data_IF_046784880859
#
_entry.id   IF_046784880859
#
_cell.length_a   1.000
_cell.length_b   1.000
_cell.length_c   1.000
_cell.angle_alpha   90.00
_cell.angle_beta   90.00
_cell.angle_gamma   90.00
#
_symmetry.space_group_name_H-M   'P 1'
#
loop_
_entity.id
_entity.type
_entity.pdbx_description
1 polymer ?
#
# COMPACT_ATOMS: atom_id res chain seq x y z
N UNK A 1 7.57 -18.93 -15.16
CA UNK A 1 6.01 -19.38 -14.40
C UNK A 1 5.82 -17.90 -14.73
N UNK A 2 4.79 -17.51 -14.92
CA UNK A 2 4.17 -15.91 -14.86
C UNK A 2 4.18 -15.72 -13.41
N UNK A 3 4.91 -14.29 -13.31
CA UNK A 3 4.62 -13.84 -11.49
C UNK A 3 3.47 -13.04 -11.37
N UNK A 4 2.64 -12.71 -10.26
CA UNK A 4 1.82 -11.48 -10.26
C UNK A 4 2.52 -10.92 -9.58
N UNK A 5 2.58 -9.40 -9.61
CA UNK A 5 3.00 -8.70 -9.04
C UNK A 5 2.01 -7.47 -8.16
N UNK A 6 2.26 -7.68 -6.68
CA UNK A 6 0.79 -6.94 -6.13
C UNK A 6 1.45 -5.58 -5.68
N UNK A 7 0.85 -4.58 -6.30
CA UNK A 7 1.04 -3.38 -5.38
C UNK A 7 0.26 -2.84 -4.10
N UNK A 8 0.43 -2.75 -3.12
CA UNK A 8 -0.34 -1.81 -2.20
C UNK A 8 -0.39 -0.60 -1.98
N UNK A 9 -0.81 -0.07 -1.47
CA UNK A 9 -0.72 1.84 -1.11
C UNK A 9 -1.85 2.14 -0.50
N UNK A 10 -1.42 2.82 0.93
CA UNK A 10 -1.98 3.36 1.61
C UNK A 10 -1.95 4.56 3.09
N UNK A 11 -2.78 5.15 2.96
CA UNK A 11 -2.11 6.23 4.60
C UNK A 11 -1.69 6.13 5.68
N UNK A 12 -2.13 4.45 6.18
CA UNK A 12 -2.05 4.04 7.44
C UNK A 12 -1.13 2.97 7.46
N UNK A 13 0.10 2.91 7.90
CA UNK A 13 1.31 2.00 7.71
C UNK A 13 0.53 0.23 8.30
N UNK A 14 0.36 0.86 9.64
CA UNK A 14 -0.37 0.07 10.39
C UNK A 14 -1.69 -1.48 9.73
N UNK A 15 -2.27 -0.60 8.89
CA UNK A 15 -3.26 -1.11 8.79
C UNK A 15 -2.48 -1.65 6.94
N UNK A 16 -2.00 -1.37 6.18
CA UNK A 16 -1.07 -1.70 5.03
C UNK A 16 -0.42 -3.61 5.33
N UNK A 17 0.76 -3.28 6.29
CA UNK A 17 1.02 -3.83 6.79
C UNK A 17 0.05 -5.32 7.54
N UNK A 18 -0.89 -5.06 7.79
CA UNK A 18 -1.68 -5.82 8.00
C UNK A 18 -2.14 -6.61 7.25
N UNK A 19 -2.72 -5.92 5.79
CA UNK A 19 -3.17 -6.49 4.57
C UNK A 19 -2.45 -7.33 4.06
N UNK A 20 -0.71 -7.20 3.92
CA UNK A 20 0.35 -7.62 3.56
C UNK A 20 0.46 -8.86 4.15
N UNK A 21 0.22 -8.82 5.90
CA UNK A 21 0.47 -10.39 6.52
C UNK A 21 -0.92 -11.12 5.84
N UNK A 22 -2.06 -10.74 5.74
CA UNK A 22 -3.07 -11.54 5.25
C UNK A 22 -2.64 -12.21 4.31
N UNK A 23 -2.03 -11.26 2.73
CA UNK A 23 -1.76 -11.80 1.61
C UNK A 23 -0.46 -12.93 1.82
N UNK A 24 0.18 -12.47 2.31
CA UNK A 24 0.95 -13.49 3.13
C UNK A 24 1.22 -14.83 3.34
N UNK A 25 0.11 -15.10 4.18
CA UNK A 25 -0.62 -16.26 5.01
C UNK A 25 -1.78 -17.02 3.92
N UNK A 26 -1.89 -16.76 3.07
CA UNK A 26 -3.02 -17.18 1.76
C UNK A 26 -1.71 -17.98 1.04
N UNK A 27 -0.87 -16.93 0.87
CA UNK A 27 0.31 -17.49 -0.04
C UNK A 27 0.60 -18.89 0.38
N UNK A 28 1.05 -18.83 1.97
CA UNK A 28 1.69 -19.96 2.51
C UNK A 28 0.67 -21.12 2.59
N UNK A 29 -0.40 -20.71 2.67
CA UNK A 29 -1.92 -21.78 2.67
C UNK A 29 -1.84 -22.36 1.76
N UNK A 30 -1.80 -21.69 0.05
CA UNK A 30 -1.54 -22.65 -0.98
C UNK A 30 -0.41 -23.07 -1.50
N UNK A 31 0.37 -23.04 -0.68
CA UNK A 31 1.76 -23.65 -1.14
C UNK A 31 2.42 -22.84 -1.89
N UNK A 32 2.12 -21.39 -2.63
CA UNK A 32 2.61 -20.86 -3.72
C UNK A 32 3.67 -19.73 -3.07
N UNK A 33 4.96 -19.89 -3.65
CA UNK A 33 6.20 -19.07 -3.37
C UNK A 33 5.52 -17.67 -3.95
N UNK A 34 6.32 -17.21 -2.53
CA UNK A 34 6.18 -15.61 -2.47
C UNK A 34 7.23 -14.89 -2.28
N UNK A 35 7.25 -13.61 -2.72
CA UNK A 35 8.82 -12.72 -2.54
C UNK A 35 7.79 -11.24 -2.02
N UNK A 36 8.73 -10.87 -0.50
CA UNK A 36 7.93 -9.90 0.01
C UNK A 36 7.50 -9.98 0.90
N UNK A 37 7.12 -8.99 1.93
CA UNK A 37 6.94 -7.81 1.34
C UNK A 37 7.69 -6.55 1.37
N UNK A 38 8.31 -6.36 0.05
CA UNK A 38 9.13 -4.96 -0.14
C UNK A 38 8.48 -3.60 0.34
N UNK A 39 8.97 -3.12 1.41
CA UNK A 39 8.63 -1.66 1.76
C UNK A 39 9.27 -0.64 0.87
N UNK A 40 8.17 -0.06 -0.25
CA UNK A 40 8.62 1.30 -0.91
C UNK A 40 9.05 2.68 -0.29
N UNK A 41 9.72 2.93 -0.97
CA UNK A 41 10.00 4.58 0.39
C UNK A 41 8.38 5.07 0.17
N UNK A 42 8.20 5.60 1.16
CA UNK A 42 6.93 6.40 1.67
C UNK A 42 7.21 8.08 0.65
N UNK A 43 6.43 8.15 0.21
CA UNK A 43 5.92 9.37 -0.67
C UNK A 43 5.06 10.36 0.31
N UNK A 44 6.38 11.73 0.35
CA UNK A 44 5.54 12.47 1.28
C UNK A 44 5.15 13.59 0.27
N UNK A 45 3.70 13.62 0.67
CA UNK A 45 3.35 15.04 -0.17
C UNK A 45 3.21 16.03 1.32
N UNK A 46 3.69 17.23 1.02
CA UNK A 46 4.23 18.39 1.84
C UNK A 46 3.07 19.54 1.09
N UNK A 47 2.35 20.40 1.86
CA UNK A 47 1.60 21.54 1.38
C UNK A 47 1.63 22.25 2.56
N UNK A 48 2.52 23.54 2.58
CA UNK A 48 3.02 23.95 3.71
C UNK A 48 1.89 25.49 3.16
N UNK A 49 0.97 26.09 4.15
CA UNK A 49 0.02 26.73 3.91
C UNK A 49 0.03 28.27 4.85
N UNK A 50 -0.10 29.67 4.86
CA UNK A 50 -0.39 30.53 5.69
C UNK A 50 -1.35 29.91 6.56
N UNK A 51 -1.16 30.40 8.24
CA UNK A 51 -2.19 30.45 9.19
C UNK A 51 -2.79 31.68 9.16
N UNK A 52 -2.96 32.59 8.74
CA UNK A 52 -3.58 34.00 8.67
C UNK A 52 -4.44 33.99 7.52
N UNK A 53 -6.05 34.09 7.21
CA UNK A 53 -6.56 34.34 6.46
C UNK A 53 -6.29 35.95 5.88
N UNK A 54 -6.46 36.70 7.08
CA UNK A 54 -5.99 38.06 5.93
C UNK A 54 -5.32 38.60 6.15
N UNK A 55 -4.24 38.01 6.05
CA UNK A 55 -2.41 38.20 5.65
C UNK A 55 -2.03 39.17 6.63
N UNK A 56 -2.31 39.70 7.50
CA UNK A 56 -2.24 40.57 8.61
C UNK A 56 -1.14 39.56 9.99
N UNK A 57 -0.35 40.28 10.47
CA UNK A 57 0.31 39.64 11.58
C UNK A 57 1.48 39.03 11.28
N UNK A 58 2.30 38.23 11.85
CA UNK A 58 3.40 37.53 12.28
C UNK A 58 3.25 36.75 10.65
N UNK A 59 3.86 36.04 9.90
CA UNK A 59 4.02 35.42 9.02
C UNK A 59 4.25 34.04 9.26
N UNK A 60 3.08 32.91 9.98
CA UNK A 60 3.33 31.75 10.41
C UNK A 60 2.88 31.04 9.46
N UNK A 61 3.26 29.66 9.46
CA UNK A 61 3.47 28.53 8.63
C UNK A 61 2.90 26.77 9.41
N UNK A 62 1.70 26.40 8.29
CA UNK A 62 1.58 25.24 8.57
C UNK A 62 1.68 24.63 7.37
N UNK A 63 2.46 23.29 7.76
CA UNK A 63 3.30 22.22 7.28
C UNK A 63 2.38 21.07 7.13
N UNK A 64 1.87 21.07 6.39
CA UNK A 64 0.47 20.00 6.66
C UNK A 64 1.25 18.99 5.58
N UNK A 65 1.33 17.49 5.88
CA UNK A 65 1.96 15.93 5.16
C UNK A 65 1.18 15.27 5.27
N UNK A 66 0.66 14.65 4.04
CA UNK A 66 0.13 13.24 3.61
C UNK A 66 1.24 12.45 3.08
N UNK A 67 1.47 11.46 3.91
CA UNK A 67 2.13 10.29 3.68
C UNK A 67 1.34 9.17 3.09
N UNK A 68 1.98 8.53 1.86
CA UNK A 68 1.70 7.52 1.76
C UNK A 68 2.44 6.21 1.10
N UNK A 69 2.29 5.02 1.75
CA UNK A 69 3.02 4.23 2.22
C UNK A 69 2.79 3.21 1.19
N UNK A 70 3.93 2.31 0.74
CA UNK A 70 3.91 1.27 -0.48
C UNK A 70 4.30 0.43 0.35
N UNK A 71 3.86 -1.16 -0.32
CA UNK A 71 4.24 -1.98 -0.32
C UNK A 71 4.50 -3.04 -1.74
N UNK A 72 5.38 -3.69 -1.99
CA UNK A 72 5.33 -4.76 -3.21
C UNK A 72 5.51 -6.03 -2.68
N UNK A 73 4.33 -6.76 -3.57
CA UNK A 73 4.63 -8.29 -3.30
C UNK A 73 4.32 -9.08 -4.66
N UNK A 74 5.75 -10.31 -4.69
CA UNK A 74 5.53 -10.78 -5.84
C UNK A 74 5.39 -12.13 -5.88
N UNK A 75 4.27 -12.82 -5.97
CA UNK A 75 3.44 -14.02 -6.08
C UNK A 75 3.83 -15.28 -7.28
N UNK A 76 4.07 -16.36 -7.35
CA UNK A 76 4.31 -17.37 -8.61
C UNK A 76 2.07 -16.91 -8.80
N UNK A 77 2.12 -17.36 -9.85
CA UNK A 77 0.96 -17.07 -11.02
C UNK A 77 0.30 -18.62 -10.81
N UNK A 78 -0.24 -18.27 -9.47
CA UNK A 78 -1.43 -19.70 -9.60
C UNK A 78 -2.85 -19.17 -9.39
N UNK A 79 -3.62 -19.72 -10.04
CA UNK A 79 -5.72 -19.73 -10.00
C UNK A 79 -6.21 -19.54 -8.98
N UNK A 80 -5.79 -20.32 -8.30
CA UNK A 80 -6.19 -20.75 -6.55
C UNK A 80 -5.70 -19.80 -5.59
N UNK A 81 -5.02 -19.35 -5.50
CA UNK A 81 -4.65 -18.40 -4.94
C UNK A 81 -4.34 -16.96 -5.28
N UNK A 82 -4.72 -16.72 -6.71
CA UNK A 82 -5.19 -15.41 -7.28
C UNK A 82 -6.65 -14.84 -6.46
N UNK A 83 -7.82 -16.22 -6.67
CA UNK A 83 -9.06 -15.74 -6.30
C UNK A 83 -9.52 -15.97 -5.11
N UNK A 84 -8.51 -16.57 -4.09
CA UNK A 84 -8.00 -16.30 -2.75
C UNK A 84 -8.03 -15.01 -2.32
N UNK A 85 -6.95 -14.29 -3.04
CA UNK A 85 -6.51 -12.79 -2.68
C UNK A 85 -7.70 -11.95 -2.91
N UNK A 86 -8.53 -11.98 -3.93
CA UNK A 86 -9.70 -11.00 -4.19
C UNK A 86 -10.57 -11.14 -3.47
N UNK A 87 -10.79 -12.38 -2.47
CA UNK A 87 -11.42 -12.18 -1.44
C UNK A 87 -11.20 -11.60 0.22
N UNK A 88 -10.28 -10.88 0.51
CA UNK A 88 -9.48 -10.16 1.32
C UNK A 88 -10.62 -9.19 1.40
N UNK A 89 -10.77 -8.59 2.81
CA UNK A 89 -11.65 -7.97 3.02
C UNK A 89 -10.35 -6.50 3.21
N UNK A 90 -10.53 -5.80 2.52
CA UNK A 90 -9.52 -4.85 2.13
C UNK A 90 -9.78 -3.67 2.89
N UNK A 91 -9.20 -2.35 3.89
CA UNK A 91 -9.77 -1.56 4.38
C UNK A 91 -9.77 -0.41 3.51
N UNK A 92 -11.19 0.94 3.47
CA UNK A 92 -11.67 1.93 2.08
C UNK A 92 -10.16 2.75 1.76
N UNK A 93 -9.36 2.61 3.06
CA UNK A 93 -8.25 3.84 2.78
C UNK A 93 -6.76 2.64 2.16
N UNK A 94 -6.97 1.61 1.46
CA UNK A 94 -6.13 0.54 0.89
C UNK A 94 -6.74 0.65 -0.39
N UNK A 95 -5.54 0.68 -1.25
CA UNK A 95 -5.44 0.57 -2.69
C UNK A 95 -4.99 -0.56 -3.29
N UNK A 96 -5.34 -1.56 -3.63
CA UNK A 96 -4.30 -2.78 -4.02
C UNK A 96 -4.78 -2.75 -5.77
N UNK A 97 -3.56 -3.26 -6.63
CA UNK A 97 -3.71 -3.03 -7.58
C UNK A 97 -2.72 -4.52 -8.15
N UNK A 98 -3.33 -5.51 -8.91
CA UNK A 98 -2.21 -6.80 -9.49
C UNK A 98 -2.22 -6.94 -10.47
N UNK A 99 -1.12 -6.64 -11.08
CA UNK A 99 -0.11 -7.13 -12.40
C UNK A 99 0.13 -8.69 -12.80
N UNK A 100 -0.06 -8.98 -13.08
CA UNK A 100 0.24 -10.36 -14.36
C UNK A 100 1.47 -9.77 -15.18
N UNK A 101 2.50 -9.94 -14.93
CA UNK A 101 3.78 -10.09 -15.83
C UNK A 101 4.00 -11.90 -16.11
N UNK A 102 3.60 -11.31 -17.96
CA UNK A 102 3.81 -12.64 -18.46
C UNK A 102 5.38 -13.29 -18.97
#
# INVERSE_FOLDING_TARGET
MQKARIRLSGISPKDLDGVCNQVKSIAERTGVNISGPVPLPTKKLVVPTRKSPSGDGTATWDHWEMRVHKRLIDIAADERALRQLMRIQVPKDINIEIVLEG
#
